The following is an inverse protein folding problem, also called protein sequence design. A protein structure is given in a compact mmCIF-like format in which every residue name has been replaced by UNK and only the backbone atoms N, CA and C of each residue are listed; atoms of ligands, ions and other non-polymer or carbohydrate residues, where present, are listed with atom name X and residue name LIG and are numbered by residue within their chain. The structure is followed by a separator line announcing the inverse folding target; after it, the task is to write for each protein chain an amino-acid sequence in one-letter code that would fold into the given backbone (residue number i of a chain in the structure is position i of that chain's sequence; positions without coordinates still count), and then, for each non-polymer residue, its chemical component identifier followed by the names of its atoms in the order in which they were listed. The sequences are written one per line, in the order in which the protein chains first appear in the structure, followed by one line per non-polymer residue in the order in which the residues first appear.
data_IF_170118815273
#
_entry.id   IF_170118815273
#
_cell.length_a   1.000
_cell.length_b   1.000
_cell.length_c   1.000
_cell.angle_alpha   90.00
_cell.angle_beta   90.00
_cell.angle_gamma   90.00
#
_symmetry.space_group_name_H-M   'P 1'
#
loop_
_entity.id
_entity.type
_entity.pdbx_description
1 polymer ?
#
# COMPACT_ATOMS: atom_id res chain seq x y z
N UNK A 1 -18.27 12.99 7.93
CA UNK A 1 -17.65 11.95 8.23
C UNK A 1 -15.96 13.15 8.72
N UNK A 2 -15.89 13.14 10.32
CA UNK A 2 -15.30 13.98 11.40
C UNK A 2 -13.53 13.57 11.09
N UNK A 3 -12.52 14.61 10.98
CA UNK A 3 -11.14 14.32 10.69
C UNK A 3 -10.77 13.08 11.87
N UNK A 4 -11.25 13.08 12.52
CA UNK A 4 -10.38 11.57 13.20
C UNK A 4 -11.25 10.39 12.67
N UNK A 5 -12.64 10.37 12.54
CA UNK A 5 -12.48 8.90 11.83
C UNK A 5 -12.00 9.32 10.60
N UNK A 6 -12.23 9.81 9.43
CA UNK A 6 -11.31 9.83 8.85
C UNK A 6 -9.66 9.10 8.43
N UNK A 7 -8.95 9.48 9.53
CA UNK A 7 -7.74 9.11 10.05
C UNK A 7 -7.51 7.85 10.70
N UNK A 8 -8.70 7.66 11.35
CA UNK A 8 -9.01 6.03 12.00
C UNK A 8 -8.84 4.93 10.25
N UNK A 9 -9.69 5.10 9.31
CA UNK A 9 -10.06 4.30 8.39
C UNK A 9 -8.70 4.56 7.73
N UNK A 10 -8.09 5.72 7.43
CA UNK A 10 -6.47 5.65 6.77
C UNK A 10 -5.74 4.64 7.56
N UNK A 11 -5.65 4.70 8.94
CA UNK A 11 -4.69 4.05 10.01
C UNK A 11 -4.94 2.33 9.63
N UNK A 12 -6.84 2.19 9.74
CA UNK A 12 -7.11 0.57 9.71
C UNK A 12 -6.48 -0.20 8.55
N UNK A 13 -7.12 0.62 7.13
CA UNK A 13 -6.66 -0.01 6.44
C UNK A 13 -5.30 -0.17 5.87
N UNK A 14 -4.15 0.85 6.48
CA UNK A 14 -3.06 0.71 6.61
C UNK A 14 -2.37 -0.47 7.17
N UNK A 15 -3.03 -0.43 8.40
CA UNK A 15 -2.38 -2.24 8.83
C UNK A 15 -2.62 -2.95 7.93
N UNK A 16 -4.04 -3.15 7.84
CA UNK A 16 -4.31 -4.25 6.84
C UNK A 16 -3.31 -4.76 5.94
N UNK A 17 -3.35 -3.61 4.74
CA UNK A 17 -2.45 -3.30 3.93
C UNK A 17 -0.41 -4.42 4.22
N UNK A 18 -0.20 -3.10 5.01
CA UNK A 18 0.96 -4.19 5.55
C UNK A 18 0.90 -5.44 6.09
N UNK A 19 -0.05 -5.72 7.04
CA UNK A 19 -0.32 -6.89 7.87
C UNK A 19 -0.57 -7.92 6.82
N UNK A 20 -1.16 -8.13 5.51
CA UNK A 20 -1.35 -8.74 4.18
C UNK A 20 -0.06 -8.81 3.08
N UNK A 21 1.00 -8.08 3.23
CA UNK A 21 1.95 -7.52 2.24
C UNK A 21 2.50 -8.77 1.97
N UNK A 22 2.39 -10.33 2.90
CA UNK A 22 3.00 -11.63 2.55
C UNK A 22 2.08 -12.51 1.70
N UNK A 23 0.76 -11.99 1.52
CA UNK A 23 0.03 -12.81 0.57
C UNK A 23 -1.26 -11.70 0.01
N UNK A 24 -0.09 -11.54 -1.12
CA UNK A 24 -0.81 -10.35 -1.76
C UNK A 24 -1.67 -10.96 -3.30
N UNK A 25 -2.19 -12.63 -3.04
CA UNK A 25 -3.26 -13.69 -3.23
C UNK A 25 -4.25 -13.33 -2.98
N UNK A 26 -4.54 -13.06 -1.70
CA UNK A 26 -5.56 -13.48 -0.92
C UNK A 26 -6.66 -12.26 -0.85
N UNK A 27 -8.08 -12.84 -0.69
CA UNK A 27 -9.22 -12.30 -0.82
C UNK A 27 -8.90 -10.94 -0.08
N UNK A 28 -8.37 -10.86 1.05
CA UNK A 28 -8.18 -9.84 2.38
C UNK A 28 -7.33 -8.83 1.76
N UNK A 29 -6.31 -8.75 1.02
CA UNK A 29 -5.44 -7.82 0.44
C UNK A 29 -6.17 -7.48 -1.12
N UNK A 30 -6.20 -8.20 -1.92
CA UNK A 30 -7.69 -7.28 -3.07
C UNK A 30 -8.80 -6.50 -2.43
N UNK A 31 -9.15 -7.04 -1.76
CA UNK A 31 -10.32 -5.77 -0.99
C UNK A 31 -10.02 -4.72 -0.33
N UNK A 32 -8.87 -4.92 0.36
CA UNK A 32 -7.71 -3.71 0.83
C UNK A 32 -7.46 -2.31 -0.09
N UNK A 33 -6.97 -3.29 -1.10
CA UNK A 33 -6.22 -2.25 -2.53
C UNK A 33 -7.52 -1.81 -3.03
N UNK A 34 -8.59 -2.43 -3.27
CA UNK A 34 -9.73 -1.60 -3.70
C UNK A 34 -10.39 -0.33 -2.62
N UNK A 35 -10.36 -0.69 -1.60
CA UNK A 35 -10.95 0.67 -0.56
C UNK A 35 -9.85 1.33 -0.46
N UNK A 36 -8.49 1.54 -1.27
CA UNK A 36 -7.74 2.28 -1.17
C UNK A 36 -8.03 3.79 -1.71
N UNK A 37 -9.18 3.56 -2.97
CA UNK A 37 -9.26 4.14 -3.49
C UNK A 37 -10.28 5.26 -2.80
N UNK A 38 -11.44 5.04 -2.29
CA UNK A 38 -12.77 5.72 -1.18
C UNK A 38 -12.24 5.85 -0.18
N UNK A 39 -10.52 5.49 0.95
CA UNK A 39 -10.28 5.93 1.85
C UNK A 39 -9.60 6.90 1.16
N UNK A 40 -8.37 6.93 0.75
CA UNK A 40 -6.83 7.66 0.37
C UNK A 40 -7.41 8.38 -0.96
N UNK A 41 -8.82 9.15 -1.21
CA UNK A 41 -9.11 9.94 -2.59
C UNK A 41 -8.66 11.40 -2.42
N UNK A 42 -8.32 12.12 -1.02
CA UNK A 42 -7.71 12.81 -0.57
C UNK A 42 -6.31 13.22 -0.72
N UNK A 43 -5.81 12.29 -0.89
CA UNK A 43 -4.27 11.76 -0.91
C UNK A 43 -3.38 11.43 -2.24
N UNK A 44 -3.47 12.73 -3.23
CA UNK A 44 -2.88 12.49 -4.25
C UNK A 44 -1.72 11.38 -4.45
N UNK A 45 -0.80 12.07 -3.85
CA UNK A 45 0.58 11.17 -3.89
C UNK A 45 0.26 9.57 -3.54
N UNK A 46 -0.94 9.46 -3.02
CA UNK A 46 -1.08 7.81 -2.45
C UNK A 46 -2.10 6.66 -3.73
N UNK A 47 -2.70 8.29 -4.49
CA UNK A 47 -3.27 7.16 -5.92
C UNK A 47 -2.22 7.26 -6.97
N UNK A 48 -1.37 8.54 -6.86
CA UNK A 48 -0.32 8.27 -7.97
C UNK A 48 0.76 7.28 -7.58
N UNK A 49 1.32 6.66 -6.34
CA UNK A 49 2.14 5.89 -6.38
C UNK A 49 0.86 4.20 -6.94
N UNK A 50 -0.15 4.25 -6.33
CA UNK A 50 -1.14 2.97 -6.67
C UNK A 50 -1.20 3.03 -8.35
N UNK A 51 -1.52 4.33 -8.42
CA UNK A 51 -1.45 3.99 -10.43
C UNK A 51 0.32 4.01 -10.90
N UNK A 52 1.00 4.11 -10.28
CA UNK A 52 2.39 3.34 -10.74
C UNK A 52 2.51 1.71 -10.39
N UNK A 53 2.39 1.46 -9.35
CA UNK A 53 2.16 -0.34 -8.95
C UNK A 53 1.32 -0.79 -10.05
N UNK A 54 0.00 -0.66 -10.45
CA UNK A 54 -0.81 -1.30 -11.12
C UNK A 54 -0.16 -0.94 -12.98
N UNK A 55 0.70 0.30 -13.63
CA UNK A 55 1.38 0.00 -14.40
C UNK A 55 2.55 -1.11 -14.50
N UNK A 56 3.35 -1.30 -12.87
CA UNK A 56 4.43 -1.77 -13.27
C UNK A 56 3.52 -3.22 -13.10
N UNK A 57 2.89 -4.18 -12.80
CA UNK A 57 1.56 -5.11 -12.21
C UNK A 57 1.28 -5.32 -14.18
N UNK A 58 1.42 -4.22 -14.59
CA UNK A 58 0.87 -4.51 -16.01
C UNK A 58 2.07 -5.33 -17.01
N UNK A 59 3.37 -4.84 -16.91
CA UNK A 59 4.64 -5.17 -17.21
C UNK A 59 4.87 -6.40 -17.69
N UNK A 60 4.46 -7.58 -18.62
CA UNK A 60 5.19 -8.83 -18.83
C UNK A 60 6.07 -9.73 -17.76
N UNK A 61 7.04 -8.52 -17.93
CA UNK A 61 8.54 -8.82 -17.02
C UNK A 61 8.27 -8.31 -15.56
N UNK A 62 7.15 -7.82 -15.11
CA UNK A 62 6.86 -7.71 -13.73
C UNK A 62 8.00 -6.96 -13.29
N UNK A 63 8.65 -5.91 -13.97
CA UNK A 63 9.49 -5.06 -13.37
C UNK A 63 9.34 -3.90 -12.85
N UNK A 64 10.46 -3.84 -11.51
CA UNK A 64 10.17 -2.85 -10.43
C UNK A 64 9.02 -3.19 -9.28
N UNK A 65 8.28 -3.65 -9.46
CA UNK A 65 6.92 -4.36 -8.80
C UNK A 65 7.16 -3.98 -7.41
N UNK A 66 7.90 -4.95 -6.70
CA UNK A 66 8.45 -5.05 -5.40
C UNK A 66 8.63 -3.30 -5.13
N UNK A 67 9.52 -2.73 -5.53
CA UNK A 67 9.89 -1.25 -5.22
C UNK A 67 8.87 -0.36 -5.16
N UNK A 68 7.67 -0.43 -6.32
CA UNK A 68 6.89 0.36 -6.80
C UNK A 68 5.46 -0.36 -5.38
N UNK A 69 5.42 -1.51 -5.15
CA UNK A 69 4.64 -1.81 -3.63
C UNK A 69 5.02 -1.10 -2.80
N UNK A 70 6.20 -1.19 -2.28
CA UNK A 70 7.08 -0.59 -0.93
C UNK A 70 6.94 0.94 -1.22
N UNK A 71 7.04 1.76 -2.37
CA UNK A 71 6.51 3.26 -2.61
C UNK A 71 5.25 3.61 -1.95
N UNK A 72 4.08 2.75 -2.95
CA UNK A 72 2.66 2.40 -1.75
C UNK A 72 2.43 2.77 -0.85
N UNK A 73 3.01 1.58 -0.42
CA UNK A 73 2.58 1.18 1.53
C UNK A 73 3.55 2.12 2.33
N UNK A 74 4.74 2.70 1.94
CA UNK A 74 5.45 4.10 2.80
C UNK A 74 4.34 5.32 2.26
N UNK A 75 3.69 5.83 1.15
CA UNK A 75 2.86 6.45 1.11
C UNK A 75 1.52 6.70 1.84
N UNK A 76 0.74 5.31 1.56
CA UNK A 76 -0.13 5.11 3.04
C UNK A 76 0.06 5.44 4.23
N UNK A 77 1.69 4.92 4.61
CA UNK A 77 1.46 5.22 6.40
C UNK A 77 1.92 6.66 6.33
N UNK A 78 2.95 7.25 5.49
CA UNK A 78 2.78 8.80 5.85
C UNK A 78 1.32 9.59 5.86
N UNK A 79 0.49 9.31 4.82
CA UNK A 79 -0.75 9.62 4.34
C UNK A 79 -1.88 9.57 6.11
N UNK A 80 -1.46 8.45 6.13
CA UNK A 80 -1.87 7.76 7.77
C UNK A 80 -1.24 8.59 9.04
N UNK A 81 -0.54 9.15 8.95
CA UNK A 81 0.61 9.54 9.69
C UNK A 81 1.10 8.43 10.89
N UNK A 82 1.33 7.33 10.38
CA UNK A 82 2.11 6.56 11.36
C UNK A 82 3.86 6.21 11.60
N UNK A 83 3.71 7.21 10.12
CA UNK A 83 5.03 7.62 10.12
C UNK A 83 4.99 8.88 9.72
N UNK A 84 6.47 10.03 9.35
CA UNK A 84 6.69 11.08 8.67
C UNK A 84 7.35 11.62 7.88
N UNK A 85 8.00 10.27 7.56
CA UNK A 85 8.95 10.29 6.24
C UNK A 85 9.24 8.62 5.70
N UNK A 86 10.04 8.62 4.75
CA UNK A 86 9.90 6.96 4.07
C UNK A 86 11.10 6.49 4.98
N UNK A 87 10.91 5.41 4.94
CA UNK A 87 12.40 4.28 6.01
C UNK A 87 12.71 3.70 4.73
N UNK A 88 14.04 3.04 5.42
CA UNK A 88 14.80 2.42 4.68
C UNK A 88 13.96 0.96 3.81
N UNK A 89 14.51 0.89 2.73
CA UNK A 89 13.75 -0.12 1.53
C UNK A 89 14.02 -1.73 2.90
N UNK A 90 15.10 -2.01 2.74
CA UNK A 90 15.89 -2.98 3.83
C UNK A 90 14.83 -3.21 5.07
N UNK A 91 14.00 -2.60 5.41
CA UNK A 91 13.23 -2.88 6.48
C UNK A 91 12.14 -3.63 5.81
N UNK A 92 11.48 -3.75 5.25
CA UNK A 92 10.53 -3.98 4.35
C UNK A 92 11.04 -5.43 4.18
N UNK A 93 10.32 -6.42 4.09
CA UNK A 93 11.12 -7.83 4.19
C UNK A 93 10.48 -8.55 2.77
N UNK A 94 11.30 -8.85 1.84
CA UNK A 94 10.62 -9.28 0.27
C UNK A 94 10.23 -10.62 0.78
N UNK A 95 8.83 -10.50 1.14
CA UNK A 95 7.64 -11.65 1.17
C UNK A 95 8.86 -13.30 1.93
N UNK A 96 8.52 -13.24 3.34
CA UNK A 96 8.57 -14.43 3.52
C UNK A 96 8.04 -15.89 3.12
N UNK A 97 7.32 -15.64 2.44
CA UNK A 97 6.44 -16.56 1.24
C UNK A 97 6.00 -16.42 -0.08
N UNK A 98 7.11 -15.85 -0.30
CA UNK A 98 6.82 -16.23 -2.24
C UNK A 98 6.68 -17.44 -2.52
N UNK A 99 5.05 -18.41 -2.29
CA UNK A 99 5.36 -19.47 -2.66
C UNK A 99 5.22 -19.43 -4.28
N UNK A 100 5.79 -20.18 -4.81
CA UNK A 100 5.55 -20.37 -6.38
C UNK A 100 4.63 -20.59 -7.03
#
# INVERSE_FOLDING_TARGET
MNRMEKRKLKIDLTRQLLGHRFSIQGEQFSSAMNQVIAIFHDEPRVLKRLEKLHSCLKDPMKRNVHDAFIDFLQECCIASKIYNQELERSLYIETFNAKD
#
